data_IF_705349992459
#
_entry.id   IF_705349992459
#
_cell.length_a   1.000
_cell.length_b   1.000
_cell.length_c   1.000
_cell.angle_alpha   90.00
_cell.angle_beta   90.00
_cell.angle_gamma   90.00
#
_symmetry.space_group_name_H-M   'P 1'
#
loop_
_entity.id
_entity.type
_entity.pdbx_description
1 polymer ?
#
# COMPACT_ATOMS: atom_id res chain seq x y z
N UNK A 1 0.82 -16.05 14.73
CA UNK A 1 0.33 -15.32 13.40
C UNK A 1 0.78 -13.81 13.57
N UNK A 2 2.03 -13.26 12.75
CA UNK A 2 2.01 -11.53 12.78
C UNK A 2 0.56 -10.84 11.99
N UNK A 3 0.62 -9.76 12.38
CA UNK A 3 -0.65 -9.03 11.94
C UNK A 3 -0.16 -7.37 11.64
N UNK A 4 -0.81 -6.65 10.99
CA UNK A 4 -0.60 -5.03 10.77
C UNK A 4 -1.04 -4.74 9.59
N UNK A 5 -0.38 -3.49 9.24
CA UNK A 5 -0.50 -2.83 8.20
C UNK A 5 1.35 -3.03 7.01
N UNK A 6 0.95 -2.96 6.08
CA UNK A 6 2.04 -2.35 4.91
C UNK A 6 1.64 -1.73 3.82
N UNK A 7 2.82 -0.84 3.09
CA UNK A 7 2.23 -0.66 1.91
C UNK A 7 3.20 -1.19 0.93
N UNK A 8 3.13 -1.42 -0.14
CA UNK A 8 3.76 -1.84 -1.40
C UNK A 8 4.18 -0.65 -2.29
N UNK A 9 5.37 0.01 -2.26
CA UNK A 9 6.24 0.92 -3.34
C UNK A 9 6.28 0.40 -4.22
N UNK A 10 6.17 1.21 -5.85
CA UNK A 10 6.00 -0.01 -6.80
C UNK A 10 6.38 1.67 -7.97
N UNK A 11 7.54 0.88 -8.62
CA UNK A 11 8.09 1.48 -9.82
C UNK A 11 6.97 1.02 -10.94
N UNK A 12 6.70 2.01 -11.75
CA UNK A 12 6.15 1.48 -13.10
C UNK A 12 6.54 2.42 -14.08
N UNK A 13 7.86 1.51 -15.03
CA UNK A 13 8.68 2.53 -15.92
C UNK A 13 7.99 3.05 -17.45
N UNK A 14 6.92 2.71 -17.89
CA UNK A 14 5.87 3.52 -18.58
C UNK A 14 5.18 3.26 -18.23
N UNK A 15 4.19 4.26 -19.30
CA UNK A 15 2.87 4.12 -19.38
C UNK A 15 2.09 2.70 -19.63
N UNK A 16 1.01 2.25 -18.84
CA UNK A 16 0.42 0.90 -19.22
C UNK A 16 -1.39 1.10 -18.73
N UNK A 17 -1.93 0.25 -19.92
CA UNK A 17 -3.12 0.23 -20.19
C UNK A 17 -3.47 -1.04 -19.19
N UNK A 18 -4.22 -1.37 -18.21
CA UNK A 18 -4.31 -2.63 -17.34
C UNK A 18 -5.81 -3.05 -16.84
N UNK A 19 -5.80 -4.34 -17.74
CA UNK A 19 -7.68 -4.65 -16.93
C UNK A 19 -7.49 -4.98 -15.78
N UNK A 20 -7.89 -4.77 -14.71
CA UNK A 20 -8.33 -4.68 -13.42
C UNK A 20 -8.79 -4.97 -13.24
N UNK A 21 -9.78 -6.58 -13.46
CA UNK A 21 -10.81 -7.18 -13.77
C UNK A 21 -12.13 -6.30 -13.21
N UNK A 22 -13.08 -6.15 -12.12
CA UNK A 22 -13.88 -5.62 -12.33
C UNK A 22 -13.87 -3.62 -12.50
N UNK A 23 -12.96 -3.67 -11.69
CA UNK A 23 -12.82 -1.84 -11.70
C UNK A 23 -12.40 -1.36 -12.43
N UNK A 24 -11.88 -1.63 -13.44
CA UNK A 24 -11.65 -1.73 -15.68
C UNK A 24 -12.82 -1.09 -15.98
N UNK A 25 -13.85 -1.95 -15.81
CA UNK A 25 -15.39 -1.57 -16.15
C UNK A 25 -16.18 -0.38 -15.77
N UNK A 26 -15.91 0.18 -14.52
CA UNK A 26 -16.38 0.97 -13.78
C UNK A 26 -15.65 2.40 -14.19
N UNK A 27 -14.21 2.47 -14.41
CA UNK A 27 -13.36 3.46 -14.32
C UNK A 27 -13.23 4.34 -16.00
N UNK A 28 -13.43 3.51 -17.09
CA UNK A 28 -13.77 4.19 -18.39
C UNK A 28 -14.80 4.78 -18.88
N UNK A 29 -14.63 6.72 -19.57
CA UNK A 29 -15.84 7.07 -20.01
C UNK A 29 -16.01 6.13 -21.42
N UNK A 30 -16.97 5.16 -21.56
CA UNK A 30 -17.00 5.08 -22.93
C UNK A 30 -16.86 3.19 -23.16
N UNK A 31 -16.81 2.42 -21.92
CA UNK A 31 -16.63 1.17 -22.39
C UNK A 31 -15.56 0.21 -22.63
N UNK A 32 -14.51 0.96 -22.18
CA UNK A 32 -13.16 0.31 -22.08
C UNK A 32 -12.94 -0.46 -21.07
N UNK A 33 -12.36 -1.76 -20.76
CA UNK A 33 -12.36 -2.65 -19.82
C UNK A 33 -10.71 -2.12 -18.95
N UNK A 34 -10.10 -1.11 -19.77
CA UNK A 34 -8.79 -0.99 -19.09
C UNK A 34 -8.47 0.85 -18.13
N UNK A 35 -7.33 0.66 -17.50
CA UNK A 35 -7.38 1.50 -16.76
C UNK A 35 -5.77 2.01 -16.97
N UNK A 36 -5.56 3.34 -17.69
CA UNK A 36 -4.62 3.38 -17.88
C UNK A 36 -3.80 3.99 -16.71
N UNK A 37 -1.79 3.65 -16.31
CA UNK A 37 -1.55 3.70 -15.41
C UNK A 37 -0.28 4.78 -15.83
N UNK A 38 0.12 6.09 -15.31
CA UNK A 38 0.93 6.59 -16.11
C UNK A 38 2.02 6.11 -15.66
N UNK A 39 3.00 6.08 -15.85
CA UNK A 39 5.09 5.57 -15.27
C UNK A 39 4.74 6.82 -14.48
N UNK A 40 6.06 6.28 -13.34
CA UNK A 40 6.03 6.97 -11.97
C UNK A 40 5.68 5.72 -10.87
N UNK A 41 5.91 6.34 -9.98
CA UNK A 41 5.54 5.33 -8.76
C UNK A 41 4.02 5.07 -7.79
N UNK A 42 3.59 4.38 -7.45
CA UNK A 42 2.69 4.00 -7.11
C UNK A 42 3.08 3.11 -5.50
N UNK A 43 1.52 3.83 -4.37
CA UNK A 43 2.25 3.07 -2.73
C UNK A 43 0.66 2.87 -3.50
N UNK A 44 0.97 1.47 -2.60
CA UNK A 44 -0.87 0.31 -2.27
C UNK A 44 -1.03 0.48 -0.88
N UNK A 45 -1.99 0.30 -0.19
CA UNK A 45 -2.15 0.26 1.29
C UNK A 45 -2.80 -1.03 1.54
N UNK A 46 -2.59 -1.60 2.38
CA UNK A 46 -3.28 -2.77 2.98
C UNK A 46 -2.99 -3.41 3.80
N UNK A 47 -3.95 -3.84 4.63
CA UNK A 47 -4.10 -4.71 6.02
C UNK A 47 -3.86 -6.13 5.98
N UNK A 48 -3.16 -7.00 7.10
CA UNK A 48 -3.52 -7.81 7.24
C UNK A 48 -3.81 -8.84 8.31
N UNK A 49 -5.08 -9.21 9.02
CA UNK A 49 -5.83 -9.26 9.74
C UNK A 49 -5.33 -10.98 10.65
N UNK A 50 -4.70 -11.90 9.98
CA UNK A 50 -3.61 -12.70 10.16
C UNK A 50 -2.57 -12.89 8.98
N UNK A 51 -1.04 -13.26 9.18
CA UNK A 51 0.00 -13.59 8.39
C UNK A 51 -0.33 -11.99 7.19
N UNK A 52 0.73 -11.07 8.02
CA UNK A 52 1.48 -9.94 7.25
C UNK A 52 2.53 -10.63 6.55
N UNK A 53 3.56 -11.12 6.99
CA UNK A 53 4.46 -11.74 5.91
C UNK A 53 4.04 -12.21 5.25
N UNK A 54 3.22 -13.17 5.37
CA UNK A 54 2.99 -14.16 3.98
C UNK A 54 1.62 -13.53 3.49
N UNK A 55 1.40 -12.73 3.70
CA UNK A 55 0.20 -11.71 2.27
C UNK A 55 0.90 -10.82 1.80
N UNK A 56 2.21 -9.81 2.10
CA UNK A 56 3.02 -9.52 1.52
C UNK A 56 3.89 -10.17 0.79
N UNK A 57 4.13 -11.52 1.26
CA UNK A 57 5.13 -12.16 -0.01
C UNK A 57 3.99 -13.03 -0.94
N UNK A 58 2.61 -13.29 -0.38
CA UNK A 58 2.05 -13.35 -2.06
C UNK A 58 1.92 -12.14 -2.79
N UNK A 59 1.72 -11.04 -2.15
CA UNK A 59 2.36 -10.06 -3.60
C UNK A 59 3.55 -10.04 -4.17
N UNK A 60 4.64 -10.49 -3.50
CA UNK A 60 5.87 -10.20 -4.14
C UNK A 60 5.72 -11.48 -5.08
N UNK A 61 5.43 -12.64 -4.96
CA UNK A 61 5.18 -13.72 -6.10
C UNK A 61 5.09 -13.19 -7.77
N UNK A 62 5.71 -13.18 -8.73
CA UNK A 62 5.07 -13.01 -9.88
C UNK A 62 4.07 -13.88 -10.49
N UNK A 63 3.65 -15.33 -10.12
CA UNK A 63 3.16 -16.03 -10.52
C UNK A 63 2.46 -15.97 -9.44
N UNK A 64 0.97 -16.47 -9.89
CA UNK A 64 0.18 -16.54 -8.95
C UNK A 64 -1.54 -16.39 -9.23
N UNK A 65 -2.14 -17.03 -8.80
CA UNK A 65 -3.81 -16.54 -9.08
C UNK A 65 -4.15 -14.90 -8.20
N UNK A 66 -4.55 -14.08 -10.01
CA UNK A 66 -4.69 -12.41 -9.43
C UNK A 66 -6.84 -12.36 -8.52
N UNK A 67 -5.93 -11.94 -6.85
CA UNK A 67 -7.33 -12.27 -5.87
C UNK A 67 -7.88 -10.45 -5.86
N UNK A 68 -6.33 -9.80 -5.61
CA UNK A 68 -6.65 -8.39 -5.44
C UNK A 68 -6.38 -7.38 -6.67
N UNK A 69 -6.96 -6.27 -6.34
CA UNK A 69 -6.88 -5.18 -7.77
C UNK A 69 -4.65 -4.95 -7.65
N UNK A 70 -4.42 -4.98 -6.71
CA UNK A 70 -3.32 -5.08 -6.54
C UNK A 70 -2.12 -5.87 -7.23
N UNK A 71 -2.71 -6.91 -7.70
CA UNK A 71 -2.06 -8.11 -8.11
C UNK A 71 -1.74 -7.55 -9.36
N UNK A 72 -2.55 -7.46 -10.37
CA UNK A 72 -2.63 -7.14 -11.61
C UNK A 72 -1.68 -5.68 -11.85
N UNK A 73 -1.69 -4.55 -11.06
CA UNK A 73 -0.68 -3.84 -11.17
C UNK A 73 0.76 -4.46 -11.37
N UNK A 74 0.97 -5.40 -10.28
CA UNK A 74 2.37 -5.88 -9.72
C UNK A 74 2.93 -6.68 -11.30
N UNK A 75 2.02 -7.11 -12.51
CA UNK A 75 2.52 -7.58 -13.35
C UNK A 75 3.59 -6.44 -14.41
N UNK A 76 3.36 -5.53 -14.00
CA UNK A 76 3.82 -4.31 -14.77
C UNK A 76 4.59 -3.62 -14.14
N UNK A 77 4.31 -3.05 -12.90
CA UNK A 77 5.37 -2.52 -11.74
C UNK A 77 5.63 -3.26 -10.75
N UNK A 78 6.89 -2.87 -10.84
CA UNK A 78 8.24 -3.84 -9.71
C UNK A 78 8.14 -3.12 -8.21
N UNK A 79 8.24 -4.29 -7.31
CA UNK A 79 7.97 -3.39 -5.82
C UNK A 79 9.47 -2.66 -5.54
N UNK A 80 9.66 -1.75 -5.11
CA UNK A 80 11.19 -0.96 -5.15
C UNK A 80 11.33 -1.11 -3.38
N UNK A 81 10.24 -0.98 -2.49
CA UNK A 81 10.61 -0.57 -1.10
C UNK A 81 8.97 -1.72 -0.58
N UNK A 82 9.20 -2.04 0.76
CA UNK A 82 7.69 -2.12 1.11
C UNK A 82 7.57 -1.84 2.75
N UNK A 83 6.87 -1.04 2.82
CA UNK A 83 6.58 0.15 4.05
C UNK A 83 5.41 -1.15 4.82
N UNK A 84 6.41 -1.67 6.20
CA UNK A 84 5.39 -2.10 7.45
C UNK A 84 5.26 -1.64 8.46
N UNK A 85 4.44 -1.70 9.74
CA UNK A 85 3.91 -1.92 11.13
C UNK A 85 3.24 -2.94 11.47
N UNK A 86 3.76 -3.98 11.99
CA UNK A 86 3.16 -5.31 12.82
C UNK A 86 2.64 -4.79 13.88
N UNK A 87 1.32 -5.15 14.01
CA UNK A 87 1.13 -4.92 15.24
C UNK A 87 1.31 -5.32 16.78
N UNK A 88 1.05 -4.59 17.88
CA UNK A 88 1.88 -4.85 18.92
C UNK A 88 3.62 -4.35 18.98
N UNK A 89 3.82 -3.91 17.96
CA UNK A 89 5.69 -3.67 17.61
C UNK A 89 5.69 -2.49 18.20
N UNK A 90 4.69 -1.44 18.33
CA UNK A 90 4.47 -0.53 19.29
C UNK A 90 5.10 -0.83 20.92
N UNK A 91 5.53 -1.56 21.08
CA UNK A 91 6.16 -1.27 22.18
C UNK A 91 8.02 -1.63 22.03
N UNK A 92 8.67 -1.94 21.03
CA UNK A 92 9.72 -2.17 21.02
C UNK A 92 10.61 -0.40 20.87
N UNK A 93 10.03 0.56 20.33
CA UNK A 93 9.94 1.89 19.54
C UNK A 93 10.36 2.92 19.74
N UNK A 94 10.25 2.42 21.15
CA UNK A 94 10.17 3.76 22.83
C UNK A 94 9.06 4.01 22.86
N UNK A 95 8.58 5.08 23.62
CA UNK A 95 7.89 5.66 25.07
C UNK A 95 6.47 5.45 23.95
N UNK A 96 4.88 4.63 24.50
CA UNK A 96 4.02 4.67 24.23
C UNK A 96 3.61 6.60 23.94
N UNK A 97 3.65 7.22 23.14
CA UNK A 97 2.10 8.33 23.34
C UNK A 97 1.09 7.55 22.98
N UNK A 98 0.52 7.06 24.15
CA UNK A 98 -0.84 6.63 24.26
C UNK A 98 -1.63 7.30 23.02
N UNK A 99 -1.88 6.95 21.55
CA UNK A 99 -3.23 8.10 21.33
C UNK A 99 -4.45 7.35 21.59
N UNK A 100 -4.84 7.98 22.40
CA UNK A 100 -6.77 7.65 22.39
C UNK A 100 -7.33 7.24 21.10
N UNK A 101 -7.39 6.59 20.61
CA UNK A 101 -8.27 6.26 19.50
C UNK A 101 -7.98 5.06 18.28
N UNK A 102 -7.01 4.35 18.89
CA UNK A 102 -6.25 3.65 17.58
C UNK A 102 -7.35 2.60 17.37
N UNK A 103 -8.16 2.54 16.48
CA UNK A 103 -9.03 1.16 15.84
C UNK A 103 -7.85 0.49 15.35
N UNK A 104 -8.83 -0.79 15.16
CA UNK A 104 -8.25 -2.09 14.52
C UNK A 104 -7.53 -1.76 13.81
N UNK A 105 -6.86 -2.85 12.90
CA UNK A 105 -5.77 -2.81 11.73
C UNK A 105 -6.16 -2.30 10.50
N UNK A 106 -7.81 -2.24 10.02
CA UNK A 106 -8.75 -1.45 9.18
C UNK A 106 -8.38 -0.04 9.07
N UNK A 107 -8.50 0.25 10.19
CA UNK A 107 -8.12 2.10 10.50
C UNK A 107 -6.82 2.22 10.03
N UNK A 108 -6.01 1.78 10.56
CA UNK A 108 -4.59 2.37 10.22
C UNK A 108 -3.56 2.13 8.89
N UNK A 109 -4.52 0.98 8.05
CA UNK A 109 -4.72 1.05 6.05
C UNK A 109 -5.27 2.72 5.89
N UNK A 110 -6.43 2.79 6.25
CA UNK A 110 -7.02 4.00 5.85
C UNK A 110 -6.31 5.31 6.44
N UNK A 111 -5.20 5.47 7.20
CA UNK A 111 -4.72 6.13 7.73
C UNK A 111 -3.21 6.53 6.72
N UNK A 112 -3.25 5.46 6.66
CA UNK A 112 -2.26 5.34 6.08
C UNK A 112 -1.82 5.59 4.58
N UNK A 113 -2.68 5.44 3.77
CA UNK A 113 -3.30 5.99 2.56
C UNK A 113 -3.24 7.56 2.61
N UNK A 114 -4.54 8.05 3.35
CA UNK A 114 -4.67 9.74 4.20
C UNK A 114 -3.14 10.37 3.81
N UNK A 115 -2.54 9.76 4.88
CA UNK A 115 -1.46 10.29 4.87
C UNK A 115 -0.53 10.52 3.56
N UNK A 116 -0.46 9.67 2.98
CA UNK A 116 0.29 9.51 1.55
C UNK A 116 -0.10 10.19 0.91
N UNK A 117 -1.80 10.61 0.55
CA UNK A 117 -2.42 11.46 -0.22
C UNK A 117 -2.18 12.96 0.28
N UNK A 118 -1.78 13.04 1.39
CA UNK A 118 -1.48 14.70 2.03
C UNK A 118 0.03 14.90 1.82
N UNK A 119 0.56 13.78 1.11
CA UNK A 119 2.18 14.02 1.09
C UNK A 119 2.35 14.78 -0.48
N UNK A 120 3.45 15.61 -0.70
CA UNK A 120 3.40 16.20 -1.94
C UNK A 120 3.61 15.36 -3.27
N UNK A 121 2.54 16.09 -3.88
CA UNK A 121 2.13 15.56 -5.63
C UNK A 121 1.86 13.96 -5.39
N UNK A 122 1.48 13.86 -3.96
CA UNK A 122 0.29 12.49 -3.87
C UNK A 122 -0.94 12.60 -4.75
N UNK A 123 -1.22 11.50 -5.25
CA UNK A 123 -2.67 11.85 -6.10
C UNK A 123 -3.32 10.69 -6.26
N UNK A 124 -4.38 10.65 -6.31
CA UNK A 124 -5.58 9.64 -6.18
C UNK A 124 -6.01 9.28 -7.59
N UNK A 125 -5.51 8.65 -8.82
CA UNK A 125 -5.63 8.41 -9.98
C UNK A 125 -6.78 7.64 -9.95
N UNK A 126 -6.99 6.56 -9.61
CA UNK A 126 -7.88 5.36 -9.78
C UNK A 126 -8.48 5.34 -8.84
N UNK A 127 -9.67 5.75 -8.78
CA UNK A 127 -10.89 5.89 -7.52
C UNK A 127 -11.36 3.92 -7.14
N UNK A 128 -11.84 3.58 -6.61
CA UNK A 128 -11.99 2.80 -6.37
C UNK A 128 -11.16 1.21 -6.14
N UNK A 129 -10.49 1.76 -6.18
CA UNK A 129 -8.75 0.71 -6.03
C UNK A 129 -8.44 0.23 -4.60
N UNK A 130 -8.57 -0.98 -4.52
CA UNK A 130 -8.47 -1.88 -3.42
C UNK A 130 -9.06 -1.25 -1.92
N UNK A 131 -10.11 -0.26 -2.29
CA UNK A 131 -10.88 0.11 -0.93
C UNK A 131 -12.80 -0.18 -1.31
N UNK A 132 -12.48 -1.32 -1.74
CA UNK A 132 -13.79 -2.12 -1.40
C UNK A 132 -14.91 -2.20 -0.34
N UNK A 133 -14.00 -2.49 0.92
CA UNK A 133 -14.67 -2.52 2.01
C UNK A 133 -13.98 -1.10 3.06
N UNK A 134 -14.07 -0.12 2.41
CA UNK A 134 -14.20 0.83 3.65
C UNK A 134 -14.82 2.13 2.47
N UNK A 135 -14.43 3.35 2.39
CA UNK A 135 -14.92 4.46 1.84
C UNK A 135 -13.91 5.48 1.48
N UNK A 136 -12.77 4.73 1.70
CA UNK A 136 -11.47 5.98 1.03
C UNK A 136 -11.57 5.75 -0.51
N UNK A 137 -11.37 6.79 -0.85
CA UNK A 137 -10.94 7.37 -2.64
C UNK A 137 -10.30 6.13 -3.14
N UNK A 138 -9.00 5.33 -2.37
CA UNK A 138 -8.73 4.19 -3.52
C UNK A 138 -7.57 4.05 -2.34
N UNK A 139 -7.05 2.59 -2.22
CA UNK A 139 -5.93 2.64 -0.90
C UNK A 139 -4.66 2.34 -2.24
N UNK A 140 -4.58 3.57 -3.86
CA UNK A 140 -3.67 3.76 -4.62
C UNK A 140 -3.40 4.82 -4.37
N UNK A 141 -1.90 5.14 -3.92
CA UNK A 141 -1.33 6.79 -4.24
C UNK A 141 -0.32 6.65 -5.45
N UNK A 142 -0.68 7.59 -6.65
CA UNK A 142 0.34 8.11 -7.22
C UNK A 142 0.66 9.15 -7.00
N UNK A 143 2.41 9.04 -7.54
CA UNK A 143 3.72 10.15 -7.41
C UNK A 143 4.43 10.28 -8.36
N UNK A 144 4.79 11.54 -9.03
CA UNK A 144 5.48 11.22 -10.31
C UNK A 144 7.05 11.08 -9.88
N UNK A 145 7.22 11.14 -8.86
CA UNK A 145 8.45 11.02 -8.44
C UNK A 145 8.66 9.83 -7.35
N UNK A 146 9.73 9.03 -7.14
CA UNK A 146 9.85 8.25 -5.61
C UNK A 146 9.66 8.86 -4.27
N UNK A 147 8.29 8.47 -3.23
CA UNK A 147 7.65 9.27 -2.38
C UNK A 147 8.79 8.93 -1.70
N UNK A 148 8.63 10.46 -0.14
CA UNK A 148 9.73 9.89 0.52
C UNK A 148 9.24 9.35 1.85
N UNK A 149 9.80 8.32 2.19
CA UNK A 149 9.71 7.13 3.49
C UNK A 149 9.61 8.02 4.31
N UNK A 150 10.79 8.93 4.67
CA UNK A 150 11.17 9.55 5.93
C UNK A 150 9.92 10.64 6.16
N UNK A 151 9.43 11.41 5.12
CA UNK A 151 8.15 12.37 5.14
C UNK A 151 7.55 11.93 5.87
N UNK A 152 6.60 10.84 4.90
CA UNK A 152 5.79 9.81 5.48
C UNK A 152 5.85 9.02 6.97
N UNK A 153 7.27 8.18 6.90
CA UNK A 153 6.85 8.05 8.77
C UNK A 153 6.53 9.35 10.01
N UNK A 154 7.64 10.50 9.62
CA UNK A 154 7.18 11.81 9.88
C UNK A 154 5.62 12.18 10.43
N UNK A 155 5.13 11.94 9.18
CA UNK A 155 3.65 12.32 9.51
C UNK A 155 3.10 11.63 9.70
N UNK A 156 3.23 10.44 10.27
CA UNK A 156 2.61 9.30 10.92
C UNK A 156 2.81 9.65 12.06
N UNK A 157 3.96 9.95 12.82
CA UNK A 157 4.46 9.98 13.68
C UNK A 157 3.49 11.26 14.72
N UNK A 158 3.33 12.49 13.96
CA UNK A 158 2.86 13.45 13.90
C UNK A 158 1.20 13.36 14.54
N UNK A 159 0.65 11.62 14.19
CA UNK A 159 -0.44 11.12 14.14
C UNK A 159 -0.40 10.02 15.68
N UNK A 160 0.96 9.85 16.10
CA UNK A 160 1.08 8.75 16.83
C UNK A 160 1.21 7.40 16.46
N UNK A 161 1.48 7.10 15.57
CA UNK A 161 1.74 6.10 14.51
C UNK A 161 3.52 5.73 13.98
N UNK A 162 3.41 4.59 14.36
CA UNK A 162 5.40 4.60 13.96
C UNK A 162 4.95 3.44 12.45
N UNK A 163 6.06 3.38 11.15
CA UNK A 163 6.48 2.50 10.22
C UNK A 163 7.79 2.45 10.12
N UNK A 164 8.27 0.90 9.70
CA UNK A 164 9.42 0.83 9.14
C UNK A 164 9.28 0.50 7.55
N UNK A 165 10.27 0.59 6.83
CA UNK A 165 10.57 0.15 5.52
C UNK A 165 11.64 -1.13 5.15
N UNK A 166 11.64 -1.76 4.80
CA UNK A 166 12.66 -2.73 3.84
C UNK A 166 12.53 -2.68 1.95
N UNK A 167 13.76 -3.44 1.93
CA UNK A 167 13.43 -3.80 0.23
C UNK A 167 12.83 -5.21 0.43
N UNK A 168 12.26 -5.76 -0.75
CA UNK A 168 11.31 -6.91 -0.76
C UNK A 168 12.11 -7.79 -0.44
N UNK A 169 13.15 -8.08 -0.70
CA UNK A 169 14.19 -9.09 -0.48
C UNK A 169 14.19 -9.32 0.91
N UNK A 170 14.91 -8.18 2.04
CA UNK A 170 15.78 -7.84 2.88
C UNK A 170 14.00 -8.68 3.91
N UNK A 171 12.84 -7.79 3.42
CA UNK A 171 11.51 -8.15 3.69
C UNK A 171 11.26 -9.81 4.25
N UNK A 172 11.05 -10.14 3.00
CA UNK A 172 11.51 -11.97 2.56
C UNK A 172 12.04 -12.43 4.06
N UNK A 173 13.70 -12.11 4.09
CA UNK A 173 14.05 -12.49 5.14
C UNK A 173 13.88 -12.54 6.77
N UNK A 174 13.96 -10.97 7.32
CA UNK A 174 13.16 -10.67 8.33
C UNK A 174 12.22 -11.47 9.09
N UNK A 175 11.04 -11.87 8.20
CA UNK A 175 9.49 -12.00 8.52
C UNK A 175 9.71 -13.72 8.49
N UNK A 176 10.43 -14.57 7.79
CA UNK A 176 10.47 -15.74 7.91
C UNK A 176 11.29 -16.16 9.31
N UNK A 177 12.16 -15.46 9.52
CA UNK A 177 13.11 -16.20 11.45
C UNK A 177 11.93 -15.56 12.35
#
# INVERSE_FOLDING_TARGET
MDKGTYALVMALKSEAAIAVGRLGRSGGRGGENEITFPAGYYVYFGSARAGLSARVSRHLKREKRFHWHIDYLLQFAEVVEVWYSPEGAELEWGERKEVKGAGGVRKKECLWCQVARGMPQGQTLVPGFGSSDCRCPAHLVYFPSPPSFELFRRMLEERGYGAKKAPPIEFKRRMVD
#
